data_IF_002758819857
#
_entry.id   IF_002758819857
#
_cell.length_a   1.000
_cell.length_b   1.000
_cell.length_c   1.000
_cell.angle_alpha   90.00
_cell.angle_beta   90.00
_cell.angle_gamma   90.00
#
_symmetry.space_group_name_H-M   'P 1'
#
loop_
_entity.id
_entity.type
_entity.pdbx_description
1 polymer ?
#
# COMPACT_ATOMS: atom_id res chain seq x y z
N UNK A 1 -5.79 24.63 6.54
CA UNK A 1 -5.14 22.81 6.58
C UNK A 1 -6.76 22.48 8.04
N UNK A 2 -7.42 21.82 6.65
CA UNK A 2 -8.27 20.99 7.34
C UNK A 2 -7.56 19.95 7.72
N UNK A 3 -7.65 20.03 9.60
CA UNK A 3 -6.92 18.88 10.56
C UNK A 3 -8.12 17.47 10.34
N UNK A 4 -7.03 16.86 9.20
CA UNK A 4 -7.55 15.33 9.07
C UNK A 4 -7.95 14.51 10.43
N UNK A 5 -8.71 14.81 11.47
CA UNK A 5 -8.75 13.48 12.41
C UNK A 5 -8.48 12.38 12.25
N UNK A 6 -7.93 11.30 12.85
CA UNK A 6 -8.09 9.95 13.15
C UNK A 6 -9.48 9.35 12.50
N UNK A 7 -10.44 10.29 13.11
CA UNK A 7 -11.74 9.69 13.43
C UNK A 7 -12.59 10.35 12.31
N UNK A 8 -12.09 10.87 11.21
CA UNK A 8 -12.89 11.77 10.17
C UNK A 8 -12.43 10.85 8.96
N UNK A 9 -11.32 9.77 8.59
CA UNK A 9 -10.55 8.93 7.88
C UNK A 9 -10.68 7.59 7.87
N UNK A 10 -10.58 7.07 6.69
CA UNK A 10 -11.37 5.57 6.38
C UNK A 10 -12.36 5.23 6.65
N UNK A 11 -13.13 5.64 6.69
CA UNK A 11 -14.74 5.02 6.68
C UNK A 11 -15.38 4.18 5.86
N UNK A 12 -14.50 4.09 4.21
CA UNK A 12 -14.86 3.34 3.61
C UNK A 12 -14.30 1.55 3.50
N UNK A 13 -13.23 1.56 4.05
CA UNK A 13 -12.38 0.08 4.97
C UNK A 13 -12.38 -0.18 6.29
N UNK A 14 -12.98 1.32 6.98
CA UNK A 14 -13.44 0.40 8.47
C UNK A 14 -14.65 -0.31 8.22
N UNK A 15 -15.59 0.25 7.21
CA UNK A 15 -17.22 -0.13 7.09
C UNK A 15 -16.83 -1.54 6.51
N UNK A 16 -15.98 -1.80 5.42
CA UNK A 16 -15.57 -3.32 4.70
C UNK A 16 -15.07 -4.02 5.45
N UNK A 17 -13.99 -3.74 6.64
CA UNK A 17 -13.51 -4.49 7.51
C UNK A 17 -14.31 -5.39 8.27
N UNK A 18 -15.10 -4.35 8.86
CA UNK A 18 -16.23 -4.37 9.76
C UNK A 18 -17.39 -5.83 9.05
N UNK A 19 -18.21 -5.05 7.83
CA UNK A 19 -18.64 -6.10 7.52
C UNK A 19 -17.75 -7.55 7.30
N UNK A 20 -16.85 -7.58 6.85
CA UNK A 20 -16.31 -8.83 6.89
C UNK A 20 -15.67 -9.33 7.94
N UNK A 21 -15.55 -8.66 8.86
CA UNK A 21 -15.83 -9.41 10.49
C UNK A 21 -16.97 -10.38 10.33
N UNK A 22 -18.15 -9.58 10.68
CA UNK A 22 -19.30 -9.95 10.96
C UNK A 22 -19.53 -11.09 9.56
N UNK A 23 -19.45 -11.15 8.74
CA UNK A 23 -19.81 -12.10 8.37
C UNK A 23 -18.81 -13.51 7.79
N UNK A 24 -17.71 -13.84 9.34
CA UNK A 24 -16.91 -14.56 9.28
C UNK A 24 -15.94 -14.91 8.14
N UNK A 25 -16.18 -13.97 7.17
CA UNK A 25 -14.66 -14.23 6.15
C UNK A 25 -13.92 -14.67 6.40
N UNK A 26 -12.89 -15.33 6.05
CA UNK A 26 -11.76 -16.29 5.79
C UNK A 26 -10.82 -15.34 4.93
N UNK A 27 -9.99 -14.40 5.46
CA UNK A 27 -9.38 -13.30 4.33
C UNK A 27 -7.66 -13.97 4.82
N UNK A 28 -6.91 -14.53 3.32
CA UNK A 28 -5.77 -15.04 3.78
C UNK A 28 -4.65 -13.69 3.97
N UNK A 29 -5.05 -12.72 3.18
CA UNK A 29 -4.28 -11.45 3.06
C UNK A 29 -5.14 -10.27 2.51
N UNK A 30 -5.07 -8.88 2.80
CA UNK A 30 -5.61 -7.85 2.21
C UNK A 30 -4.56 -6.97 1.80
N UNK A 31 -4.21 -6.88 0.26
CA UNK A 31 -3.55 -5.68 -0.13
C UNK A 31 -4.02 -4.60 -0.56
N UNK A 32 -3.35 -3.56 0.00
CA UNK A 32 -3.56 -2.20 -0.41
C UNK A 32 -2.45 -1.95 -1.20
N UNK A 33 -2.95 -1.07 -2.24
CA UNK A 33 -1.90 -0.75 -3.33
C UNK A 33 -2.47 1.05 -3.20
N UNK A 34 -1.39 1.99 -2.50
CA UNK A 34 -1.61 3.32 -2.54
C UNK A 34 -0.42 4.06 -3.28
N UNK A 35 -0.52 5.25 -3.53
CA UNK A 35 0.21 5.88 -4.59
C UNK A 35 1.03 5.52 -5.03
N UNK A 36 0.74 4.13 -6.39
CA UNK A 36 1.96 3.14 -7.02
C UNK A 36 2.11 3.66 -8.23
N UNK A 37 2.40 5.12 -8.74
CA UNK A 37 1.86 5.40 -10.02
C UNK A 37 2.85 6.12 -10.11
N UNK A 38 3.40 6.73 -9.38
CA UNK A 38 5.22 7.55 -9.27
C UNK A 38 5.76 6.94 -10.90
N UNK A 39 6.31 7.45 -11.74
CA UNK A 39 7.78 8.04 -12.73
C UNK A 39 8.25 7.01 -11.88
N UNK A 40 9.33 7.51 -11.06
CA UNK A 40 10.23 6.83 -10.00
C UNK A 40 9.73 6.14 -9.26
N UNK A 41 8.78 5.16 -9.13
CA UNK A 41 8.55 4.26 -8.52
C UNK A 41 9.25 3.34 -7.05
N UNK A 42 8.99 4.17 -6.17
CA UNK A 42 9.84 3.13 -4.88
C UNK A 42 8.57 3.14 -3.91
N UNK A 43 8.04 1.57 -4.15
CA UNK A 43 7.23 1.24 -3.33
C UNK A 43 8.24 0.82 -1.76
N UNK A 44 7.22 1.18 -0.98
CA UNK A 44 7.85 0.75 1.09
C UNK A 44 6.50 0.11 1.23
N UNK A 45 7.25 -0.56 1.96
CA UNK A 45 6.48 -1.39 2.99
C UNK A 45 6.52 -0.80 4.42
N UNK A 46 5.63 -0.48 4.90
CA UNK A 46 5.80 -0.21 6.33
C UNK A 46 5.60 -1.27 7.40
N UNK A 47 6.40 -0.93 8.61
CA UNK A 47 6.51 -1.50 9.78
C UNK A 47 5.47 -2.05 10.07
N UNK A 48 3.80 -1.89 10.35
CA UNK A 48 2.91 -1.92 11.10
C UNK A 48 2.47 -2.69 10.08
N UNK A 49 2.57 -3.15 8.55
CA UNK A 49 2.01 -4.49 8.18
C UNK A 49 2.69 -5.92 8.35
N UNK A 50 1.63 -6.66 8.63
CA UNK A 50 1.78 -8.31 8.87
C UNK A 50 2.71 -8.73 7.81
N UNK A 51 3.57 -9.34 9.24
CA UNK A 51 4.70 -10.15 8.77
C UNK A 51 5.27 -10.97 7.82
N UNK A 52 4.25 -11.87 7.59
CA UNK A 52 4.05 -12.91 6.60
C UNK A 52 3.83 -11.92 5.43
N UNK A 53 2.71 -11.00 5.08
CA UNK A 53 3.16 -10.25 3.75
C UNK A 53 4.45 -9.62 3.20
N UNK A 54 4.77 -8.90 4.47
CA UNK A 54 5.98 -8.14 3.85
C UNK A 54 6.55 -8.91 3.65
N UNK A 55 6.84 -10.31 4.14
CA UNK A 55 8.05 -11.24 3.38
C UNK A 55 7.86 -11.60 1.98
N UNK A 56 6.37 -11.64 1.92
CA UNK A 56 5.66 -12.10 0.73
C UNK A 56 5.51 -11.30 -0.40
N UNK A 57 5.66 -9.97 0.11
CA UNK A 57 5.87 -8.75 -0.98
C UNK A 57 7.76 -8.61 -2.09
N UNK A 58 8.35 -9.23 -0.91
CA UNK A 58 9.54 -8.42 -1.02
C UNK A 58 10.06 -10.01 -1.88
N UNK A 59 9.66 -11.11 -1.96
CA UNK A 59 10.03 -12.59 -2.41
C UNK A 59 8.64 -12.82 -3.93
N UNK A 60 7.91 -11.89 -3.98
CA UNK A 60 7.45 -11.76 -5.13
C UNK A 60 8.43 -10.49 -5.91
N UNK A 61 8.14 -9.91 -5.46
CA UNK A 61 9.04 -8.59 -6.29
C UNK A 61 10.47 -8.89 -6.38
N UNK A 62 11.12 -10.11 -5.58
CA UNK A 62 12.09 -10.73 -6.42
C UNK A 62 11.75 -11.82 -7.53
N UNK A 63 10.95 -12.68 -7.39
CA UNK A 63 10.55 -13.31 -8.82
C UNK A 63 9.77 -12.95 -9.89
N UNK A 64 9.60 -11.41 -10.02
CA UNK A 64 8.85 -10.87 -10.96
C UNK A 64 10.00 -9.95 -11.58
N UNK A 65 11.21 -10.07 -10.68
CA UNK A 65 12.58 -8.98 -11.21
C UNK A 65 12.74 -7.77 -10.88
N UNK A 66 11.57 -7.26 -10.09
CA UNK A 66 11.25 -5.69 -9.58
C UNK A 66 11.71 -5.38 -8.34
N UNK A 67 12.92 -6.73 -7.33
CA UNK A 67 12.96 -6.21 -6.20
C UNK A 67 13.93 -4.83 -5.84
N UNK A 68 14.08 -4.36 -7.20
CA UNK A 68 14.73 -2.95 -6.53
C UNK A 68 13.86 -1.62 -6.47
N UNK A 69 12.40 -2.15 -6.92
CA UNK A 69 11.51 -1.78 -6.97
C UNK A 69 10.65 -1.17 -5.53
N UNK A 70 11.09 -2.33 -4.95
CA UNK A 70 10.36 -1.93 -3.58
C UNK A 70 11.39 -1.93 -1.99
N UNK A 71 10.94 -1.73 -0.99
CA UNK A 71 11.89 -1.53 -0.06
C UNK A 71 10.86 -1.75 1.70
N UNK A 72 11.59 -1.87 2.39
CA UNK A 72 11.02 -2.25 4.16
C UNK A 72 11.29 -0.68 4.22
N UNK A 73 9.55 -0.06 4.84
CA UNK A 73 9.94 1.24 5.51
C UNK A 73 9.80 1.14 7.10
N UNK A 74 11.04 1.48 7.87
CA UNK A 74 11.12 1.22 9.66
C UNK A 74 10.28 2.25 10.41
N UNK A 75 9.22 3.00 9.35
CA UNK A 75 8.21 3.72 10.19
C UNK A 75 6.61 3.20 10.17
N UNK A 76 5.46 3.72 10.48
CA UNK A 76 4.02 3.39 10.65
C UNK A 76 3.67 4.42 9.94
N UNK A 77 2.91 3.92 8.90
CA UNK A 77 2.10 4.48 8.08
C UNK A 77 0.43 4.53 8.22
N UNK A 78 -0.27 5.32 8.58
CA UNK A 78 -1.72 4.51 8.79
C UNK A 78 -2.71 5.02 7.25
N UNK A 79 -2.92 4.20 6.77
CA UNK A 79 -3.58 3.98 5.58
C UNK A 79 -4.96 3.07 6.04
N UNK A 80 -5.61 2.72 4.60
CA UNK A 80 -6.69 2.03 4.52
C UNK A 80 -6.53 0.74 5.21
N UNK A 81 -5.28 0.08 5.00
CA UNK A 81 -4.42 -1.67 5.71
C UNK A 81 -5.01 -1.85 7.03
N UNK A 82 -4.89 0.02 7.61
CA UNK A 82 -5.08 -0.37 9.81
C UNK A 82 -6.35 -0.98 9.85
N UNK A 83 -7.44 -0.07 9.41
CA UNK A 83 -8.58 -0.73 9.61
C UNK A 83 -8.68 -2.11 9.91
N UNK A 84 -8.18 -2.89 9.01
CA UNK A 84 -8.36 -4.54 8.36
C UNK A 84 -7.38 -5.30 9.82
N UNK A 85 -6.51 -4.63 10.18
CA UNK A 85 -5.28 -5.06 11.07
C UNK A 85 -6.06 -4.87 12.45
N UNK A 86 -6.77 -3.74 12.84
CA UNK A 86 -7.26 -3.63 14.05
C UNK A 86 -8.18 -4.81 14.00
N UNK A 87 -9.09 -5.16 12.97
CA UNK A 87 -9.95 -6.20 13.75
C UNK A 87 -9.28 -7.85 13.28
N UNK A 88 -8.05 -7.87 13.41
CA UNK A 88 -7.24 -9.25 13.13
C UNK A 88 -6.98 -9.44 11.73
N UNK A 89 -7.61 -9.13 10.64
CA UNK A 89 -6.87 -9.41 9.38
C UNK A 89 -5.56 -9.26 8.51
N UNK A 90 -4.76 -10.37 8.43
CA UNK A 90 -3.80 -9.98 7.92
C UNK A 90 -4.03 -8.72 6.42
N UNK A 91 -2.72 -8.03 6.86
CA UNK A 91 -2.65 -6.57 6.07
C UNK A 91 -1.40 -6.04 6.02
N UNK A 92 -1.83 -5.31 4.69
CA UNK A 92 0.07 -5.06 4.21
C UNK A 92 -0.66 -3.77 3.12
N UNK A 93 0.86 -2.85 3.16
CA UNK A 93 0.91 -1.38 2.36
C UNK A 93 1.50 -1.35 1.26
N UNK A 94 0.89 -1.47 -0.21
CA UNK A 94 2.13 -1.50 -0.81
C UNK A 94 2.34 0.10 -1.40
N UNK A 95 2.62 1.19 -0.90
CA UNK A 95 2.74 2.75 -1.01
C UNK A 95 4.16 3.19 -1.47
N UNK A 96 4.11 4.29 -2.10
CA UNK A 96 4.99 4.87 -2.78
C UNK A 96 4.94 6.25 -1.93
N UNK A 97 5.69 6.12 -0.70
CA UNK A 97 4.83 7.62 0.18
C UNK A 97 5.93 9.11 -0.30
N UNK A 98 6.91 8.56 -0.63
CA UNK A 98 7.71 9.80 -1.67
C UNK A 98 7.82 10.45 -2.87
N UNK A 99 6.22 10.07 -3.64
CA UNK A 99 5.73 10.40 -4.58
C UNK A 99 6.41 11.76 -5.17
N UNK A 100 7.42 11.83 -6.30
CA UNK A 100 7.36 12.73 -6.73
C UNK A 100 8.93 13.71 -7.15
N UNK A 101 9.34 14.64 -7.13
CA UNK A 101 10.99 14.40 -7.93
C UNK A 101 11.77 14.58 -6.86
N UNK A 102 11.39 14.82 -5.42
CA UNK A 102 12.88 15.33 -4.23
C UNK A 102 12.84 14.10 -3.36
N UNK A 103 14.06 13.96 -3.65
CA UNK A 103 14.58 12.37 -2.26
C UNK A 103 13.49 12.91 -1.23
N UNK A 104 13.21 11.76 -0.67
CA UNK A 104 12.66 11.96 0.76
C UNK A 104 11.24 12.83 0.80
N UNK A 105 11.04 13.72 -0.12
CA UNK A 105 9.75 14.17 -0.24
C UNK A 105 8.06 13.94 -0.82
N UNK A 106 7.01 14.40 -0.38
CA UNK A 106 6.04 13.87 -1.32
C UNK A 106 5.50 15.25 -1.73
N UNK A 107 5.74 15.67 -3.03
CA UNK A 107 5.73 16.81 -3.91
C UNK A 107 4.13 17.11 -4.31
N UNK A 108 3.57 15.82 -4.39
CA UNK A 108 1.89 16.22 -5.20
C UNK A 108 0.63 15.74 -3.67
N UNK A 109 1.27 15.09 -3.27
CA UNK A 109 0.25 14.41 -1.99
C UNK A 109 -0.96 15.41 -1.39
N UNK A 110 -1.93 15.15 -1.59
CA UNK A 110 -3.25 16.31 -1.20
C UNK A 110 -3.27 17.60 -1.53
N UNK A 111 -2.67 17.90 -2.84
CA UNK A 111 -2.54 18.88 -3.79
C UNK A 111 -3.19 19.28 -5.28
N UNK A 112 -3.66 20.12 -6.22
CA UNK A 112 -4.11 20.42 -7.31
C UNK A 112 -3.30 19.90 -7.94
N UNK A 113 -1.87 19.40 -7.56
CA UNK A 113 -0.65 19.26 -8.58
C UNK A 113 -0.98 17.85 -8.88
N UNK A 114 -1.15 17.20 -7.91
CA UNK A 114 -1.18 15.90 -7.96
C UNK A 114 -2.46 15.63 -9.14
N UNK A 115 -1.89 14.79 -10.41
CA UNK A 115 -2.57 14.84 -12.13
C UNK A 115 -1.62 14.18 -12.78
N UNK A 116 -2.75 13.03 -14.15
CA UNK A 116 -2.43 12.11 -14.53
C UNK A 116 -0.74 12.22 -15.33
N UNK A 117 -0.23 13.61 -15.23
CA UNK A 117 1.20 13.42 -16.03
C UNK A 117 2.19 12.96 -15.27
N UNK A 118 2.12 12.87 -13.77
CA UNK A 118 2.77 12.18 -12.55
C UNK A 118 2.85 10.82 -12.74
N UNK A 119 2.13 10.11 -13.32
CA UNK A 119 1.90 8.48 -13.45
C UNK A 119 2.36 7.90 -14.57
N UNK A 120 2.54 6.94 -14.29
CA UNK A 120 3.23 6.09 -15.17
C UNK A 120 2.74 4.79 -15.29
N UNK A 121 2.33 4.37 -16.77
CA UNK A 121 1.65 3.02 -16.94
C UNK A 121 2.86 1.63 -16.43
N UNK A 122 4.38 1.98 -16.84
CA UNK A 122 4.90 1.17 -16.36
C UNK A 122 5.26 0.78 -14.55
N UNK A 123 5.15 1.81 -13.92
CA UNK A 123 4.90 1.74 -12.75
C UNK A 123 4.27 0.95 -12.01
N UNK A 124 2.85 1.53 -12.76
CA UNK A 124 0.99 1.17 -12.12
C UNK A 124 1.40 -0.77 -12.71
N UNK A 125 2.18 -1.31 -13.94
CA UNK A 125 2.10 -2.37 -14.14
C UNK A 125 3.45 -3.43 -13.47
N UNK A 126 4.49 -2.42 -12.81
CA UNK A 126 5.16 -3.52 -11.83
C UNK A 126 4.48 -3.69 -10.38
N UNK A 127 3.78 -2.31 -10.12
CA UNK A 127 3.10 -2.92 -8.97
C UNK A 127 1.56 -4.51 -9.46
N UNK A 128 1.60 -3.74 -9.82
CA UNK A 128 0.16 -4.93 -10.39
C UNK A 128 1.09 -6.78 -10.96
N UNK A 129 2.19 -6.96 -11.32
CA UNK A 129 2.93 -8.14 -11.51
C UNK A 129 3.59 -8.52 -10.17
N UNK A 130 4.01 -7.44 -9.17
CA UNK A 130 4.42 -8.04 -7.67
C UNK A 130 2.84 -8.40 -6.95
N UNK A 131 1.83 -7.58 -7.01
CA UNK A 131 0.51 -8.44 -6.63
C UNK A 131 -0.52 -9.54 -7.20
N UNK A 132 0.22 -9.82 -8.10
CA UNK A 132 -0.37 -10.63 -8.99
C UNK A 132 0.19 -11.76 -8.31
N UNK A 133 1.80 -12.02 -8.54
CA UNK A 133 2.88 -13.14 -7.55
C UNK A 133 2.01 -13.24 -6.18
N UNK A 134 2.22 -11.95 -5.59
CA UNK A 134 1.59 -12.40 -3.84
C UNK A 134 0.70 -13.15 -4.16
N UNK A 135 -0.55 -12.71 -4.67
CA UNK A 135 -1.92 -13.26 -4.64
C UNK A 135 -1.62 -15.05 -5.25
N UNK A 136 -0.97 -15.10 -6.21
CA UNK A 136 -0.54 -16.40 -6.73
C UNK A 136 -0.06 -17.63 -5.39
N UNK A 137 0.68 -16.92 -4.09
CA UNK A 137 1.33 -17.58 -3.11
C UNK A 137 0.16 -17.80 -1.85
N UNK A 138 -0.23 -17.20 -2.20
CA UNK A 138 -1.27 -16.80 -0.64
C UNK A 138 -2.44 -17.98 -0.93
#
# INVERSE_FOLDING_TARGET
MLGYSERDGFHGSKRLAKAMKQQQKKIKGVILMDMVGDRDLRITVPRNCTADLRLLALEAAEATGDRTKIGLFDGIIYDDHQAFLDLGFPAIDLIDFYFGNRPGENDYWHTTKDTLDKLSADSLLTTGRIVIEMINRL
#
